data_IF_135593710839
#
_entry.id   IF_135593710839
#
_cell.length_a   1.000
_cell.length_b   1.000
_cell.length_c   1.000
_cell.angle_alpha   90.00
_cell.angle_beta   90.00
_cell.angle_gamma   90.00
#
_symmetry.space_group_name_H-M   'P 1'
#
loop_
_entity.id
_entity.type
_entity.pdbx_description
1 polymer ?
#
# COMPACT_ATOMS: atom_id res chain seq x y z
N UNK A 1 13.74 11.44 3.78
CA UNK A 1 12.64 12.73 4.27
C UNK A 1 11.16 12.63 4.30
N UNK A 2 10.65 13.14 5.20
CA UNK A 2 9.20 12.41 5.77
C UNK A 2 8.33 13.01 5.27
N UNK A 3 7.97 12.97 3.89
CA UNK A 3 6.81 12.38 2.90
C UNK A 3 5.76 11.26 2.75
N UNK A 4 4.73 11.41 3.21
CA UNK A 4 3.85 9.60 3.15
C UNK A 4 3.96 9.89 1.81
N UNK A 5 4.21 8.91 1.00
CA UNK A 5 4.00 8.12 -0.40
C UNK A 5 2.94 7.10 -0.23
N UNK A 6 2.15 7.50 -1.26
CA UNK A 6 0.71 6.60 -1.31
C UNK A 6 0.67 5.58 -2.01
N UNK A 7 0.21 4.62 -2.54
CA UNK A 7 0.37 3.63 -3.45
C UNK A 7 -0.71 2.27 -3.38
N UNK A 8 -0.46 1.78 -4.58
CA UNK A 8 -1.96 0.35 -4.53
C UNK A 8 -0.75 -0.97 -4.15
N UNK A 9 -1.01 -1.36 -3.12
CA UNK A 9 -0.27 -2.78 -2.87
C UNK A 9 -0.57 -3.64 -4.00
N UNK A 10 0.03 -4.65 -4.44
CA UNK A 10 0.04 -5.45 -5.61
C UNK A 10 0.11 -6.54 -5.01
N UNK A 11 0.46 -8.43 -5.32
CA UNK A 11 1.07 -9.07 -5.63
C UNK A 11 1.46 -9.65 -7.13
N UNK A 12 2.20 -10.24 -7.27
CA UNK A 12 2.79 -10.76 -8.58
C UNK A 12 2.75 -12.35 -8.57
N UNK A 13 1.71 -12.82 -9.06
CA UNK A 13 1.20 -14.15 -8.67
C UNK A 13 2.41 -15.23 -9.33
N UNK A 14 3.36 -14.46 -10.29
CA UNK A 14 4.51 -15.65 -10.62
C UNK A 14 6.08 -15.58 -9.71
N UNK A 15 6.27 -14.48 -9.61
CA UNK A 15 7.11 -14.77 -7.98
C UNK A 15 6.92 -14.18 -7.00
N UNK A 16 5.55 -14.78 -6.23
CA UNK A 16 4.99 -14.41 -4.89
C UNK A 16 5.52 -12.70 -4.70
N UNK A 17 5.90 -11.54 -5.45
CA UNK A 17 6.90 -10.96 -4.63
C UNK A 17 5.41 -9.84 -3.86
N UNK A 18 5.33 -9.09 -3.07
CA UNK A 18 4.61 -7.98 -3.50
C UNK A 18 5.24 -6.64 -3.34
N UNK A 19 4.37 -5.71 -4.09
CA UNK A 19 4.56 -4.24 -4.74
C UNK A 19 3.56 -3.00 -4.45
N UNK A 20 4.35 -2.01 -3.80
CA UNK A 20 3.23 -1.01 -3.88
C UNK A 20 3.29 0.18 -5.29
N UNK A 21 2.75 -0.32 -6.21
CA UNK A 21 2.42 0.78 -7.52
C UNK A 21 2.12 1.81 -7.42
N UNK A 22 1.92 2.76 -8.67
CA UNK A 22 1.28 4.26 -8.80
C UNK A 22 1.87 5.16 -7.52
N UNK A 23 2.90 5.12 -7.37
CA UNK A 23 3.96 6.17 -6.52
C UNK A 23 4.18 7.19 -7.05
N UNK A 24 4.11 8.55 -7.06
CA UNK A 24 3.99 9.69 -7.63
C UNK A 24 5.76 9.80 -7.11
N UNK A 25 6.58 10.29 -8.71
CA UNK A 25 7.69 10.41 -8.98
C UNK A 25 8.64 11.46 -8.15
N UNK A 26 7.67 12.46 -7.54
CA UNK A 26 7.67 13.55 -6.74
C UNK A 26 8.00 12.86 -5.20
N UNK A 27 7.90 11.90 -4.76
CA UNK A 27 7.95 11.10 -3.32
C UNK A 27 9.45 10.43 -3.31
N UNK A 28 10.44 11.02 -2.60
CA UNK A 28 11.69 10.31 -2.37
C UNK A 28 11.66 8.78 -1.51
N UNK A 29 11.24 7.52 -1.85
CA UNK A 29 11.23 6.68 -0.87
C UNK A 29 13.37 6.20 -0.86
N UNK A 30 13.04 6.13 0.42
CA UNK A 30 14.26 4.57 1.00
C UNK A 30 14.05 3.14 1.13
N UNK A 31 15.16 2.76 1.25
CA UNK A 31 15.23 1.16 1.31
C UNK A 31 15.31 0.97 2.80
N UNK A 32 14.19 0.20 3.24
CA UNK A 32 13.85 -0.08 5.04
C UNK A 32 12.57 0.16 5.18
N UNK A 33 12.20 1.29 4.62
CA UNK A 33 10.86 2.31 5.23
C UNK A 33 10.13 1.04 4.91
N UNK A 34 8.96 1.51 6.21
CA UNK A 34 8.15 0.04 6.39
C UNK A 34 6.77 0.54 5.57
N UNK A 35 6.48 -0.06 5.00
CA UNK A 35 4.74 0.21 4.58
C UNK A 35 3.52 -0.58 5.38
N UNK A 36 2.83 0.42 5.41
CA UNK A 36 1.43 0.33 6.45
C UNK A 36 -0.30 0.85 5.53
N UNK A 37 -1.23 0.27 5.94
CA UNK A 37 -2.21 0.42 5.24
C UNK A 37 -2.81 1.66 5.40
N UNK A 38 -3.06 2.27 4.40
CA UNK A 38 -3.82 4.02 4.41
C UNK A 38 -4.80 3.83 4.58
N UNK A 39 -5.64 3.25 4.54
CA UNK A 39 -7.37 3.30 4.79
C UNK A 39 -8.15 3.95 3.60
N UNK A 40 -7.10 4.50 2.27
CA UNK A 40 -7.75 5.01 1.34
C UNK A 40 -8.51 3.94 0.87
N UNK A 41 -9.54 4.62 0.41
CA UNK A 41 -11.29 3.36 0.02
C UNK A 41 -12.03 3.11 0.82
N UNK A 42 -11.41 3.69 2.15
CA UNK A 42 -12.48 2.69 3.18
C UNK A 42 -12.69 1.44 3.71
N UNK A 43 -12.51 0.36 2.76
CA UNK A 43 -12.58 -1.09 3.15
C UNK A 43 -11.19 -1.69 3.89
N UNK A 44 -10.78 -0.96 4.31
CA UNK A 44 -9.41 -1.38 5.28
C UNK A 44 -9.22 -0.61 6.36
N UNK A 45 -8.79 -0.72 7.50
CA UNK A 45 -8.29 0.13 9.15
C UNK A 45 -6.72 0.60 8.23
N UNK A 46 -6.46 1.77 8.84
CA UNK A 46 -5.63 2.40 8.98
C UNK A 46 -4.44 1.97 9.44
N UNK A 47 -2.85 2.32 9.55
CA UNK A 47 -2.12 1.83 10.44
C UNK A 47 -1.71 0.47 10.39
N UNK A 48 -2.35 -0.64 10.04
CA UNK A 48 -1.95 -2.00 10.08
C UNK A 48 -0.24 -1.99 8.89
N UNK A 49 0.85 -2.91 9.93
CA UNK A 49 2.05 -3.05 8.76
C UNK A 49 1.69 -4.21 7.94
N UNK A 50 2.31 -4.24 7.16
CA UNK A 50 2.28 -4.91 5.77
C UNK A 50 3.85 -5.38 5.73
N UNK A 51 4.46 -4.27 5.60
CA UNK A 51 6.17 -5.00 5.06
C UNK A 51 6.86 -4.11 4.84
N UNK A 52 8.44 -3.82 4.59
CA UNK A 52 9.60 -3.17 4.47
C UNK A 52 9.94 -2.75 2.89
N UNK A 53 10.05 -1.98 2.93
CA UNK A 53 10.78 -1.50 1.14
C UNK A 53 11.90 -2.53 0.77
N UNK A 54 12.12 -2.78 0.04
CA UNK A 54 13.70 -3.78 -0.30
C UNK A 54 13.88 -3.58 -1.49
N UNK A 55 13.67 -3.09 -2.59
CA UNK A 55 13.92 -2.36 -3.58
C UNK A 55 12.98 -1.27 -4.50
N UNK A 56 13.69 0.12 -5.29
CA UNK A 56 12.87 0.83 -5.46
C UNK A 56 12.93 1.05 -6.87
N UNK A 57 11.76 1.02 -7.59
CA UNK A 57 11.85 0.72 -9.37
C UNK A 57 11.23 2.31 -9.58
N UNK A 58 12.52 3.28 -10.44
CA UNK A 58 12.36 3.95 -10.55
C UNK A 58 12.88 4.52 -11.87
N UNK A 59 12.32 5.32 -12.96
CA UNK A 59 12.53 5.65 -14.42
C UNK A 59 11.75 6.89 -14.69
N UNK A 60 12.73 7.97 -15.30
CA UNK A 60 12.52 9.20 -15.06
C UNK A 60 11.51 9.31 -16.32
N UNK A 61 11.25 8.15 -17.84
CA UNK A 61 10.80 8.46 -18.39
C UNK A 61 9.13 7.59 -18.12
N UNK A 62 9.14 7.21 -17.06
CA UNK A 62 7.26 6.77 -16.77
C UNK A 62 6.73 7.87 -15.55
N UNK A 63 5.97 7.58 -15.39
CA UNK A 63 4.84 8.51 -14.74
C UNK A 63 4.39 8.29 -13.48
N UNK A 64 5.11 7.19 -13.01
CA UNK A 64 5.32 6.45 -11.56
C UNK A 64 6.42 5.87 -11.35
N UNK A 65 6.73 5.54 -10.05
CA UNK A 65 7.21 4.92 -9.84
C UNK A 65 6.70 3.22 -9.02
N UNK A 66 8.09 2.51 -8.38
CA UNK A 66 7.28 1.17 -7.74
C UNK A 66 8.42 0.80 -6.81
N UNK A 67 7.88 0.36 -5.86
CA UNK A 67 8.85 -0.47 -4.12
C UNK A 67 8.64 -1.74 -3.97
N UNK A 68 9.54 -2.58 -4.42
CA UNK A 68 9.50 -4.13 -4.12
C UNK A 68 9.46 -3.76 -2.42
N UNK A 69 8.21 -4.79 -1.87
CA UNK A 69 8.28 -5.27 -0.22
C UNK A 69 8.27 -6.67 -0.18
N UNK A 70 9.17 -6.70 0.98
CA UNK A 70 9.28 -7.39 2.32
C UNK A 70 8.31 -7.75 2.96
N UNK A 71 7.31 -9.12 3.04
CA UNK A 71 6.06 -8.88 3.71
C UNK A 71 6.72 -8.75 5.47
N UNK A 72 6.03 -8.61 6.58
CA UNK A 72 6.49 -8.50 7.51
C UNK A 72 5.65 -9.88 8.32
N UNK A 73 5.02 -10.61 7.83
CA UNK A 73 4.81 -11.51 8.36
C UNK A 73 5.15 -13.22 7.12
N UNK A 74 5.51 -14.02 7.79
CA UNK A 74 5.79 -15.03 6.96
C UNK A 74 4.60 -15.89 6.52
N UNK A 75 3.96 -16.02 5.29
CA UNK A 75 2.94 -16.71 5.06
C UNK A 75 2.87 -18.26 4.96
N UNK A 76 3.81 -18.77 5.27
CA UNK A 76 4.20 -20.15 4.56
C UNK A 76 3.57 -20.92 6.63
N UNK A 77 3.80 -20.12 7.36
CA UNK A 77 3.62 -20.70 8.94
C UNK A 77 2.68 -20.17 9.74
N UNK A 78 1.68 -19.83 9.63
CA UNK A 78 0.27 -19.33 9.74
C UNK A 78 -0.40 -20.26 10.44
N UNK A 79 -0.42 -20.11 12.07
CA UNK A 79 -1.51 -20.93 12.71
C UNK A 79 -2.53 -20.49 13.32
N UNK A 80 -2.77 -18.77 13.29
CA UNK A 80 -3.39 -17.97 14.20
C UNK A 80 -3.46 -16.77 13.27
N UNK A 81 -4.77 -16.22 13.12
CA UNK A 81 -5.27 -15.08 12.31
C UNK A 81 -6.09 -14.08 13.38
N UNK A 82 -5.56 -12.78 13.53
CA UNK A 82 -7.24 -11.66 13.88
C UNK A 82 -7.37 -11.29 12.75
N UNK A 83 -9.09 -11.32 12.65
CA UNK A 83 -9.98 -10.91 11.90
C UNK A 83 -10.71 -9.72 12.15
N UNK A 84 -9.88 -8.22 11.93
CA UNK A 84 -11.05 -7.16 11.91
C UNK A 84 -12.02 -6.91 11.39
N UNK A 85 -13.20 -6.87 11.68
CA UNK A 85 -14.39 -6.82 11.25
C UNK A 85 -14.77 -5.18 11.31
N UNK A 86 -14.65 -4.53 12.38
CA UNK A 86 -14.97 -2.94 12.65
C UNK A 86 -14.06 -1.91 12.63
N UNK A 87 -14.21 -1.02 11.86
CA UNK A 87 -12.91 -0.16 12.00
C UNK A 87 -14.20 1.59 11.85
N UNK A 88 -13.38 2.48 12.26
CA UNK A 88 -13.88 3.52 11.46
C UNK A 88 -13.32 3.90 9.99
N UNK A 89 -14.21 3.79 9.05
CA UNK A 89 -13.57 3.86 7.78
C UNK A 89 -13.60 6.15 7.46
N UNK A 90 -12.54 6.39 6.63
CA UNK A 90 -12.64 7.47 6.01
C UNK A 90 -13.55 7.55 5.23
N UNK A 91 -14.38 9.00 5.27
CA UNK A 91 -15.34 8.84 4.50
C UNK A 91 -15.25 9.34 3.18
N UNK A 92 -15.44 8.74 2.21
CA UNK A 92 -15.77 8.66 0.71
C UNK A 92 -16.28 9.26 -0.06
N UNK A 93 -17.77 9.81 1.01
CA UNK A 93 -18.72 10.19 -0.04
C UNK A 93 -18.58 11.66 -0.38
N UNK A 94 -17.41 11.76 0.25
CA UNK A 94 -17.00 13.33 -0.87
C UNK A 94 -16.18 13.15 -2.14
N UNK A 95 -16.00 11.98 -2.57
CA UNK A 95 -15.70 11.36 -4.16
C UNK A 95 -17.23 10.72 -5.48
N UNK A 96 -18.10 10.44 -4.33
CA UNK A 96 -18.97 10.65 -4.66
C UNK A 96 -19.59 11.34 -5.71
N UNK A 97 -19.97 11.48 -7.11
CA UNK A 97 -20.51 12.35 -7.81
C UNK A 97 -21.93 12.43 -7.65
N UNK A 98 -22.89 13.66 -7.11
CA UNK A 98 -23.92 13.96 -6.64
C UNK A 98 -24.82 13.22 -8.09
N UNK A 99 -25.49 12.10 -7.94
CA UNK A 99 -26.02 11.32 -9.09
C UNK A 99 -27.08 13.08 -9.68
N UNK A 100 -26.40 13.32 -10.86
CA UNK A 100 -28.02 14.29 -11.81
C UNK A 100 -29.05 13.81 -11.59
N UNK A 101 -29.84 14.23 -11.10
CA UNK A 101 -31.64 14.30 -11.52
C UNK A 101 -32.13 14.42 -12.90
#
# INVERSE_FOLDING_TARGET
GTSRATGSLKGRGATGDLFVDWIDLKFQLELGEVVFSSGLGGDFPQNIVIGRVVQIERNEAELFQQAIVQPATDFDTLEIVFVVTDFRPIDTSIFESPTEN
#
